data_IF_326384387925
#
_entry.id   IF_326384387925
#
_cell.length_a   1.000
_cell.length_b   1.000
_cell.length_c   1.000
_cell.angle_alpha   90.00
_cell.angle_beta   90.00
_cell.angle_gamma   90.00
#
_symmetry.space_group_name_H-M   'P 1'
#
loop_
_entity.id
_entity.type
_entity.pdbx_description
1 polymer ?
#
# COMPACT_ATOMS: atom_id res chain seq x y z
N UNK A 1 -7.54 3.37 3.29
CA UNK A 1 -6.42 3.65 4.79
C UNK A 1 -4.86 4.89 5.26
N UNK A 2 -4.61 4.13 4.92
CA UNK A 2 -2.68 5.28 4.71
C UNK A 2 -3.13 6.92 4.24
N UNK A 3 -3.59 7.01 3.37
CA UNK A 3 -3.51 8.78 2.99
C UNK A 3 -4.94 9.29 3.51
N UNK A 4 -5.93 8.49 3.92
CA UNK A 4 -7.20 9.26 5.19
C UNK A 4 -6.17 9.13 6.57
N UNK A 5 -6.05 7.95 6.79
CA UNK A 5 -4.70 8.56 8.10
C UNK A 5 -4.05 9.45 7.83
N UNK A 6 -2.95 9.85 7.31
CA UNK A 6 -2.51 11.11 7.05
C UNK A 6 -2.96 12.14 6.98
N UNK A 7 -4.61 12.00 5.89
CA UNK A 7 -5.36 13.18 6.31
C UNK A 7 -6.54 13.58 7.54
N UNK A 8 -6.44 13.00 8.06
CA UNK A 8 -7.16 12.93 9.17
C UNK A 8 -6.13 13.48 10.48
N UNK A 9 -4.68 12.97 10.46
CA UNK A 9 -3.64 13.65 11.56
C UNK A 9 -3.32 14.86 10.77
N UNK A 10 -3.54 15.48 9.47
CA UNK A 10 -3.04 16.70 9.33
C UNK A 10 -4.31 17.61 9.55
N UNK A 11 -5.57 17.46 9.55
CA UNK A 11 -6.64 18.06 10.34
C UNK A 11 -6.59 18.71 11.74
N UNK A 12 -6.30 17.26 12.28
CA UNK A 12 -5.91 17.18 13.69
C UNK A 12 -4.87 18.60 14.31
N UNK A 13 -3.95 18.54 13.78
CA UNK A 13 -2.44 19.26 13.50
C UNK A 13 -2.95 20.83 13.60
N UNK A 14 -3.66 20.84 12.29
CA UNK A 14 -4.23 21.98 11.73
C UNK A 14 -5.41 22.73 12.71
N UNK A 15 -6.06 22.01 13.51
CA UNK A 15 -7.84 22.53 13.98
C UNK A 15 -7.50 22.61 15.42
N UNK A 16 -6.09 21.43 16.16
CA UNK A 16 -6.51 21.02 17.40
C UNK A 16 -7.61 19.62 18.11
N UNK A 17 -8.83 19.98 16.69
CA UNK A 17 -9.74 19.26 17.02
C UNK A 17 -9.63 17.64 16.98
N UNK A 18 -9.67 17.09 18.02
CA UNK A 18 -9.74 15.50 17.94
C UNK A 18 -10.25 14.88 17.13
N UNK A 19 -11.87 15.24 16.47
CA UNK A 19 -12.43 14.73 15.60
C UNK A 19 -12.02 13.95 14.47
N UNK A 20 -10.97 15.40 14.35
CA UNK A 20 -9.95 14.65 12.95
C UNK A 20 -9.12 13.84 12.87
N UNK A 21 -8.81 13.09 14.40
CA UNK A 21 -7.80 11.57 13.93
C UNK A 21 -9.01 10.29 13.99
N UNK A 22 -10.67 10.65 13.54
CA UNK A 22 -11.25 8.76 13.21
C UNK A 22 -10.79 8.67 12.04
N UNK A 23 -10.13 9.24 11.06
CA UNK A 23 -9.96 7.90 10.03
C UNK A 23 -8.57 7.76 10.24
N UNK A 24 -7.66 8.38 11.12
CA UNK A 24 -6.39 7.89 12.07
C UNK A 24 -6.64 6.49 12.37
N UNK A 25 -7.66 6.55 13.52
CA UNK A 25 -8.04 5.89 14.36
C UNK A 25 -8.45 4.22 13.39
N UNK A 26 -9.36 4.83 12.33
CA UNK A 26 -10.19 3.70 12.02
C UNK A 26 -9.18 2.96 10.88
N UNK A 27 -8.11 3.92 10.01
CA UNK A 27 -7.14 3.01 9.54
C UNK A 27 -6.15 1.99 10.36
N UNK A 28 -5.53 2.91 11.04
CA UNK A 28 -4.93 1.77 12.12
C UNK A 28 -5.31 0.75 12.78
N UNK A 29 -6.77 0.52 13.03
CA UNK A 29 -7.24 -0.80 13.31
C UNK A 29 -7.35 -1.25 12.24
N UNK A 30 -7.51 -0.87 10.64
CA UNK A 30 -7.95 -1.44 9.53
C UNK A 30 -6.80 -2.38 8.77
N UNK A 31 -5.45 -1.81 9.10
CA UNK A 31 -4.42 -1.43 8.38
C UNK A 31 -3.68 -3.26 8.51
N UNK A 32 -3.80 -3.52 10.09
CA UNK A 32 -3.62 -5.19 10.69
C UNK A 32 -3.91 -6.38 9.52
N UNK A 33 -5.52 -6.14 9.69
CA UNK A 33 -6.31 -7.48 9.29
C UNK A 33 -5.75 -7.05 7.56
N UNK A 34 -5.91 -6.08 6.63
CA UNK A 34 -5.52 -5.95 5.50
C UNK A 34 -4.56 -6.65 5.16
N UNK A 35 -3.16 -6.66 6.21
CA UNK A 35 -1.81 -6.93 5.49
C UNK A 35 -2.22 -8.33 5.88
N UNK A 36 -2.46 -8.97 6.68
CA UNK A 36 -2.58 -10.31 7.09
C UNK A 36 -3.40 -10.88 6.17
N UNK A 37 -4.82 -10.20 5.29
CA UNK A 37 -5.34 -10.84 4.22
C UNK A 37 -4.30 -11.12 3.06
N UNK A 38 -3.89 -9.96 2.09
CA UNK A 38 -2.99 -9.88 1.48
C UNK A 38 -1.67 -11.17 2.06
N UNK A 39 -1.13 -11.67 2.83
CA UNK A 39 -0.18 -12.61 3.24
C UNK A 39 -0.98 -14.29 2.95
N UNK A 40 -2.62 -13.77 3.22
CA UNK A 40 -3.07 -15.37 2.88
C UNK A 40 -3.39 -15.35 1.25
N UNK A 41 -3.24 -14.27 0.70
CA UNK A 41 -3.81 -14.52 -1.09
C UNK A 41 -2.18 -14.38 -1.62
N UNK A 42 -0.96 -14.28 -0.80
CA UNK A 42 0.35 -14.26 -1.54
C UNK A 42 0.82 -15.76 -1.67
N UNK A 43 1.03 -16.56 -2.39
CA UNK A 43 2.48 -17.79 -2.18
C UNK A 43 3.39 -17.29 -1.87
N UNK A 44 4.52 -17.74 -1.54
CA UNK A 44 5.72 -17.39 -0.88
C UNK A 44 6.94 -17.34 -1.83
N UNK A 45 6.66 -18.00 -2.69
CA UNK A 45 7.58 -17.97 -4.28
C UNK A 45 7.16 -17.06 -4.96
N UNK A 46 5.75 -16.57 -4.99
CA UNK A 46 5.16 -15.45 -6.08
C UNK A 46 6.32 -14.61 -5.86
N UNK A 47 6.41 -13.97 -6.98
CA UNK A 47 7.24 -12.63 -7.61
C UNK A 47 5.87 -11.61 -7.11
N UNK A 48 5.37 -11.38 -6.71
CA UNK A 48 4.65 -10.17 -5.68
C UNK A 48 4.80 -10.34 -4.56
N UNK A 49 5.67 -11.24 -3.83
CA UNK A 49 6.20 -10.85 -2.52
C UNK A 49 6.74 -10.00 -2.12
N UNK A 50 7.89 -9.68 -2.45
CA UNK A 50 8.91 -8.72 -2.62
C UNK A 50 8.17 -7.09 -2.62
N UNK A 51 7.45 -6.45 -3.93
CA UNK A 51 6.40 -5.74 -3.71
C UNK A 51 6.06 -5.12 -2.75
N UNK A 52 5.31 -6.45 -2.30
CA UNK A 52 4.25 -6.74 -0.88
C UNK A 52 5.35 -6.19 0.00
N UNK A 53 6.07 -6.77 0.16
CA UNK A 53 7.09 -6.88 1.49
C UNK A 53 7.26 -5.22 1.98
N UNK A 54 7.38 -4.58 0.52
CA UNK A 54 7.74 -2.70 0.28
C UNK A 54 6.79 -2.07 1.10
N UNK A 55 5.75 -2.80 0.42
CA UNK A 55 4.27 -2.08 0.64
C UNK A 55 3.99 -1.72 2.17
N UNK A 56 4.73 -2.78 2.85
CA UNK A 56 4.23 -3.44 4.23
C UNK A 56 5.47 -2.65 5.46
N UNK A 57 6.13 -2.32 4.61
CA UNK A 57 7.54 -1.69 5.36
C UNK A 57 7.28 -0.36 5.02
N UNK A 58 6.81 0.42 4.23
CA UNK A 58 6.85 1.60 4.33
C UNK A 58 5.32 2.14 4.88
N UNK A 59 4.18 1.32 4.95
CA UNK A 59 2.95 1.25 6.02
C UNK A 59 3.76 1.40 7.02
N UNK A 60 4.60 0.42 7.41
CA UNK A 60 4.81 0.45 9.22
C UNK A 60 5.60 2.02 9.19
N UNK A 61 6.15 2.65 8.32
CA UNK A 61 7.03 3.44 8.40
C UNK A 61 6.37 4.59 8.48
N UNK A 62 5.12 4.86 7.54
CA UNK A 62 4.15 5.74 7.72
C UNK A 62 3.42 5.75 9.33
N UNK A 63 3.17 4.83 9.62
CA UNK A 63 2.10 4.97 10.67
C UNK A 63 3.24 5.12 12.04
N UNK A 64 4.61 4.79 12.29
CA UNK A 64 5.20 5.27 13.17
C UNK A 64 5.68 6.97 13.07
N UNK A 65 5.53 7.48 12.01
CA UNK A 65 5.78 8.84 11.37
C UNK A 65 4.46 9.80 11.71
N UNK A 66 3.05 9.26 11.49
CA UNK A 66 2.07 9.57 12.22
C UNK A 66 1.96 9.74 13.61
N UNK A 67 2.05 8.43 13.89
CA UNK A 67 2.62 8.17 15.32
C UNK A 67 2.91 9.40 16.21
N UNK A 68 4.22 9.65 15.80
CA UNK A 68 5.34 10.01 16.89
C UNK A 68 4.82 11.72 16.30
N UNK A 69 4.16 12.12 15.12
CA UNK A 69 4.05 13.37 14.84
C UNK A 69 2.70 14.12 15.72
N UNK A 70 1.75 13.21 16.06
CA UNK A 70 0.49 13.28 16.98
C UNK A 70 1.27 13.10 18.60
N UNK A 71 1.49 12.25 18.51
CA UNK A 71 2.54 12.45 20.09
C UNK A 71 3.48 14.32 20.31
N UNK A 72 4.33 14.85 19.45
CA UNK A 72 5.26 15.52 19.79
C UNK A 72 3.64 17.32 19.81
N UNK A 73 2.56 16.92 19.23
CA UNK A 73 1.59 17.94 19.22
C UNK A 73 0.82 17.58 20.43
N UNK A 74 0.51 17.00 20.77
CA UNK A 74 -0.29 16.17 22.34
C UNK A 74 0.28 16.77 23.39
N UNK A 75 1.99 16.92 23.23
CA UNK A 75 2.96 17.48 24.28
C UNK A 75 3.08 18.89 23.82
N UNK A 76 2.07 19.71 23.12
CA UNK A 76 2.67 20.97 22.71
C UNK A 76 3.75 21.41 22.04
N UNK A 77 4.55 20.48 21.77
CA UNK A 77 5.15 20.60 20.67
C UNK A 77 5.15 20.88 19.24
N UNK A 78 4.52 21.68 18.48
CA UNK A 78 3.72 22.00 17.57
C UNK A 78 4.81 21.78 16.08
N UNK A 79 5.82 23.20 16.36
CA UNK A 79 6.83 23.76 16.22
C UNK A 79 7.53 22.04 15.39
N UNK A 80 7.70 20.94 16.61
CA UNK A 80 8.75 19.84 15.98
C UNK A 80 8.15 19.14 15.18
N UNK A 81 6.25 18.73 15.66
CA UNK A 81 5.34 17.89 14.43
C UNK A 81 5.52 18.33 13.25
N UNK A 82 5.60 19.84 13.36
CA UNK A 82 5.83 20.57 11.62
C UNK A 82 6.77 20.34 11.30
N UNK A 83 8.07 20.28 11.82
CA UNK A 83 9.17 19.98 11.26
C UNK A 83 9.20 18.43 10.43
N UNK A 84 8.49 17.65 11.37
CA UNK A 84 8.91 16.39 10.66
C UNK A 84 8.12 15.89 9.36
N UNK A 85 6.84 16.71 9.38
CA UNK A 85 5.83 16.80 8.50
C UNK A 85 6.30 17.80 7.11
N UNK A 86 7.62 18.86 7.73
CA UNK A 86 8.27 19.40 6.75
C UNK A 86 9.37 18.37 5.78
N UNK A 87 9.97 17.61 6.67
CA UNK A 87 11.35 16.66 6.60
C UNK A 87 10.75 16.24 4.96
N UNK A 88 9.54 15.73 4.70
CA UNK A 88 9.19 15.39 3.38
C UNK A 88 9.10 13.75 3.84
N UNK A 89 9.28 13.02 4.58
CA UNK A 89 9.88 11.78 5.18
C UNK A 89 8.28 11.52 5.10
N UNK A 90 7.33 11.59 5.01
CA UNK A 90 6.02 11.09 5.10
C UNK A 90 5.28 10.98 3.25
N UNK A 91 6.50 12.20 2.42
CA UNK A 91 6.26 12.08 1.35
C UNK A 91 6.64 10.84 0.26
N UNK A 92 7.95 11.04 1.06
CA UNK A 92 9.10 9.85 0.20
C UNK A 92 8.50 8.30 0.61
N UNK A 93 7.89 7.93 1.53
CA UNK A 93 6.93 6.81 2.36
C UNK A 93 5.72 6.37 1.23
N UNK A 94 4.99 7.58 1.24
CA UNK A 94 3.72 7.51 0.05
C UNK A 94 3.80 6.99 -1.10
N UNK A 95 5.27 7.72 -1.76
CA UNK A 95 5.65 7.38 -2.95
C UNK A 95 6.13 6.09 -3.42
N UNK A 96 6.98 5.47 -2.13
CA UNK A 96 7.25 4.12 -2.23
C UNK A 96 6.02 3.46 -1.93
N UNK A 97 5.11 3.67 -1.45
CA UNK A 97 4.02 2.81 -1.45
C UNK A 97 3.51 3.18 -2.57
N UNK A 98 3.11 4.11 -4.04
CA UNK A 98 2.77 4.16 -4.72
C UNK A 98 3.71 2.81 -5.88
N UNK A 99 4.77 3.42 -6.20
CA UNK A 99 5.65 3.02 -6.85
C UNK A 99 5.55 1.18 -6.59
N UNK A 100 5.46 0.57 -5.34
CA UNK A 100 5.45 -0.91 -5.39
C UNK A 100 4.37 -1.26 -5.41
N UNK A 101 3.13 -0.55 -5.32
CA UNK A 101 2.13 -1.22 -6.13
C UNK A 101 1.88 -0.67 -7.27
N UNK A 102 2.31 0.06 -8.21
CA UNK A 102 2.46 0.01 -9.71
C UNK A 102 3.05 -1.07 -10.10
N UNK A 103 4.37 -1.93 -9.52
CA UNK A 103 4.81 -3.18 -9.56
C UNK A 103 4.17 -3.99 -9.53
N UNK A 104 3.20 -4.21 -8.10
CA UNK A 104 2.23 -5.30 -8.41
C UNK A 104 1.56 -5.31 -9.53
N UNK A 105 0.87 -4.21 -9.80
CA UNK A 105 0.12 -4.04 -10.73
C UNK A 105 0.75 -4.79 -12.41
N UNK A 106 1.75 -4.15 -12.75
CA UNK A 106 2.63 -4.38 -13.84
C UNK A 106 2.96 -6.22 -13.91
N UNK A 107 3.33 -6.65 -12.53
CA UNK A 107 3.35 -8.42 -12.44
C UNK A 107 1.80 -8.94 -12.87
N UNK A 108 0.80 -8.68 -12.39
CA UNK A 108 -0.27 -9.15 -12.08
C UNK A 108 -0.60 -9.01 -14.36
N UNK A 109 -0.31 -7.76 -14.29
CA UNK A 109 -0.69 -7.74 -15.66
C UNK A 109 0.13 -8.39 -16.87
N UNK A 110 1.20 -8.76 -16.01
CA UNK A 110 2.20 -9.57 -17.61
C UNK A 110 1.68 -11.60 -16.91
N UNK A 111 1.74 -11.59 -15.96
CA UNK A 111 0.82 -12.80 -15.89
C UNK A 111 -0.77 -13.20 -16.17
N UNK A 112 -1.37 -12.04 -16.44
CA UNK A 112 -2.64 -12.52 -17.20
C UNK A 112 -2.32 -12.78 -18.90
N UNK A 113 -1.27 -11.76 -19.51
CA UNK A 113 -1.29 -11.49 -20.48
C UNK A 113 -0.83 -12.92 -20.69
N UNK A 114 0.36 -13.52 -20.17
CA UNK A 114 1.03 -14.71 -20.39
C UNK A 114 0.17 -16.04 -20.31
N UNK A 115 -1.21 -15.95 -19.30
CA UNK A 115 -1.91 -16.67 -19.76
C UNK A 115 -2.76 -16.99 -20.74
N UNK A 116 -3.06 -15.85 -21.43
CA UNK A 116 -3.80 -15.68 -22.26
C UNK A 116 -3.28 -16.01 -23.73
N UNK A 117 -2.15 -15.66 -23.79
CA UNK A 117 -0.83 -16.15 -24.73
C UNK A 117 -0.75 -17.94 -24.69
N UNK A 118 -1.11 -18.29 -23.87
CA UNK A 118 -0.36 -19.76 -23.72
C UNK A 118 -2.34 -20.73 -24.22
N UNK A 119 -3.09 -19.73 -23.69
CA UNK A 119 -4.65 -20.34 -24.29
C UNK A 119 -4.92 -20.36 -25.83
N UNK A 120 -4.35 -19.11 -26.22
CA UNK A 120 -4.61 -19.02 -27.53
C UNK A 120 -3.51 -20.12 -28.29
N UNK A 121 -2.24 -20.32 -27.94
CA UNK A 121 -1.70 -21.34 -28.58
C UNK A 121 -2.08 -22.71 -28.36
N UNK A 122 -2.82 -23.16 -26.88
CA UNK A 122 -3.82 -24.60 -26.88
C UNK A 122 -4.29 -24.57 -28.18
N UNK A 123 -5.59 -23.62 -28.40
CA UNK A 123 -6.41 -23.67 -28.90
C UNK A 123 -5.82 -23.45 -30.48
N UNK A 124 -5.11 -22.78 -31.03
CA UNK A 124 -4.65 -23.14 -32.49
C UNK A 124 -4.53 -24.02 -33.12
N UNK A 125 -3.51 -24.77 -31.95
CA UNK A 125 -3.03 -26.52 -32.03
C UNK A 125 -4.30 -27.70 -32.36
N UNK A 126 -5.01 -27.06 -31.42
CA UNK A 126 -6.85 -28.01 -31.24
C UNK A 126 -7.30 -28.01 -32.55
N UNK A 127 -7.11 -26.84 -32.61
CA UNK A 127 -7.83 -26.46 -34.53
C UNK A 127 -7.19 -27.34 -35.29
N UNK A 128 -5.91 -27.61 -35.29
CA UNK A 128 -5.09 -27.70 -36.68
C UNK A 128 -4.90 -29.36 -36.49
N UNK A 129 -4.68 -29.95 -35.14
CA UNK A 129 -5.13 -31.74 -35.47
C UNK A 129 -6.51 -31.89 -35.42
N UNK A 130 -7.87 -31.09 -35.53
CA UNK A 130 -9.18 -31.51 -35.47
C UNK A 130 -9.34 -31.47 -37.27
N UNK A 131 -7.90 -30.42 -37.99
CA UNK A 131 -8.08 -30.60 -39.27
C UNK A 131 -7.38 -31.62 -40.02
N UNK A 132 -6.58 -32.10 -39.44
CA UNK A 132 -5.54 -33.80 -39.73
C UNK A 132 -6.57 -35.10 -39.53
N UNK A 133 -6.95 -34.85 -39.02
CA UNK A 133 -7.81 -36.19 -38.67
C UNK A 133 -9.44 -36.37 -39.30
#
# INVERSE_FOLDING_TARGET
LAQEAESGQRGYLLTGEKSYLEPYRSAVGAIPGQLAHIDSLTAPDDQLVQPINHIKDALSQKQAELAETIALYDQGNATKALDLIRSGQGKAVMDEIRTSMDTVRRISAAAVAARDAHTDQVEAWLRIGSLAA
#
